data_IF_864096233076
#
_entry.id   IF_864096233076
#
_cell.length_a   1.000
_cell.length_b   1.000
_cell.length_c   1.000
_cell.angle_alpha   90.00
_cell.angle_beta   90.00
_cell.angle_gamma   90.00
#
_symmetry.space_group_name_H-M   'P 1'
#
loop_
_entity.id
_entity.type
_entity.pdbx_description
1 polymer ?
#
# COMPACT_ATOMS: atom_id res chain seq x y z
N UNK A 1 1.10 3.85 19.12
CA UNK A 1 0.62 4.52 18.14
C UNK A 1 -0.96 4.52 18.63
N UNK A 2 -1.51 5.31 18.54
CA UNK A 2 -3.38 5.38 19.07
C UNK A 2 -4.22 5.92 18.19
N UNK A 3 -5.09 5.56 17.90
CA UNK A 3 -6.49 5.73 16.71
C UNK A 3 -6.71 6.69 17.26
N UNK A 4 -7.22 8.03 17.16
CA UNK A 4 -7.85 9.11 17.82
C UNK A 4 -9.20 10.31 17.22
N UNK A 5 -10.10 10.05 17.03
CA UNK A 5 -10.72 11.22 16.65
C UNK A 5 -10.45 12.43 15.96
N UNK A 6 -10.65 13.05 14.57
CA UNK A 6 -9.99 14.04 14.36
C UNK A 6 -10.27 15.48 14.59
N UNK A 7 -10.36 16.35 15.18
CA UNK A 7 -10.68 17.49 16.14
C UNK A 7 -10.97 18.20 14.85
N UNK A 8 -12.83 18.52 14.98
CA UNK A 8 -13.54 19.52 14.19
C UNK A 8 -13.58 18.84 12.94
N UNK A 9 -13.66 17.73 12.44
CA UNK A 9 -14.30 16.88 11.75
C UNK A 9 -14.67 15.71 11.93
N UNK A 10 -15.93 15.56 12.01
CA UNK A 10 -17.17 14.29 11.93
C UNK A 10 -16.72 13.37 11.37
N UNK A 11 -16.60 11.97 12.14
CA UNK A 11 -16.35 10.58 11.70
C UNK A 11 -14.96 10.44 10.95
N UNK A 12 -14.21 11.93 10.94
CA UNK A 12 -12.16 11.70 10.98
C UNK A 12 -11.94 11.47 11.45
N UNK A 13 -11.00 10.69 11.04
CA UNK A 13 -9.81 9.90 12.55
C UNK A 13 -8.16 10.41 12.08
N UNK A 14 -7.41 9.83 12.79
CA UNK A 14 -6.16 10.03 13.07
C UNK A 14 -5.14 9.39 13.71
N UNK A 15 -4.40 9.21 13.24
CA UNK A 15 -2.97 8.17 14.26
C UNK A 15 -2.17 8.93 14.53
N UNK A 16 -1.83 8.90 15.76
CA UNK A 16 -0.64 9.76 16.61
C UNK A 16 0.01 8.85 17.37
N UNK A 17 1.31 9.06 17.78
CA UNK A 17 2.25 8.65 18.78
C UNK A 17 3.30 9.48 18.86
N UNK A 18 4.70 9.00 19.14
CA UNK A 18 6.27 9.57 20.03
C UNK A 18 6.74 8.64 19.29
N UNK A 19 7.54 9.92 18.87
CA UNK A 19 9.10 9.17 18.28
C UNK A 19 10.12 8.71 19.46
N UNK A 20 11.15 8.05 19.72
CA UNK A 20 12.27 7.72 20.29
C UNK A 20 12.47 8.60 21.09
N UNK A 21 12.83 10.16 20.84
CA UNK A 21 13.25 11.18 21.27
C UNK A 21 12.18 11.88 22.22
N UNK A 22 10.84 11.23 22.04
CA UNK A 22 9.46 11.47 22.93
C UNK A 22 8.54 12.30 22.40
N UNK A 23 8.63 13.22 20.94
CA UNK A 23 8.67 14.29 20.13
C UNK A 23 7.27 13.75 19.71
N UNK A 24 6.00 14.08 19.91
CA UNK A 24 4.28 13.85 19.62
C UNK A 24 4.86 13.71 17.88
N UNK A 25 3.92 13.39 17.32
CA UNK A 25 3.81 13.14 15.69
C UNK A 25 2.02 12.61 15.48
N UNK A 26 1.49 13.42 14.72
CA UNK A 26 -0.03 12.71 14.15
C UNK A 26 0.10 12.90 12.33
N UNK A 27 -0.86 11.90 12.21
CA UNK A 27 -1.54 11.43 10.54
C UNK A 27 -2.54 11.17 10.76
N UNK A 28 -3.45 12.36 10.21
CA UNK A 28 -4.69 12.11 9.38
C UNK A 28 -4.79 10.91 8.74
N UNK A 29 -5.83 10.16 8.34
CA UNK A 29 -6.17 9.06 7.91
C UNK A 29 -7.97 9.07 7.31
N UNK A 30 -8.65 10.62 7.52
CA UNK A 30 -9.77 10.54 7.27
C UNK A 30 -10.68 9.48 8.00
N UNK A 31 -11.81 9.10 7.18
CA UNK A 31 -13.09 8.59 7.10
C UNK A 31 -12.65 6.96 6.98
N UNK A 32 -12.66 6.39 8.27
CA UNK A 32 -12.42 4.50 8.71
C UNK A 32 -13.57 4.16 7.77
N UNK A 33 -14.84 4.31 7.93
CA UNK A 33 -16.07 3.66 7.11
C UNK A 33 -16.64 4.29 5.86
N UNK A 34 -17.01 3.45 5.11
CA UNK A 34 -18.05 3.67 4.08
C UNK A 34 -18.85 2.89 3.64
N UNK A 35 -19.77 3.14 2.43
CA UNK A 35 -20.19 2.12 1.83
C UNK A 35 -20.19 0.30 1.50
N UNK A 36 -19.05 0.40 1.23
CA UNK A 36 -18.22 -1.01 1.59
C UNK A 36 -17.93 -1.65 3.11
N UNK A 37 -18.45 -1.01 4.13
CA UNK A 37 -18.28 -1.19 5.33
C UNK A 37 -17.13 -0.39 5.92
N UNK A 38 -16.78 -0.88 7.80
CA UNK A 38 -15.45 -0.60 8.34
C UNK A 38 -14.16 -0.98 7.50
N UNK A 39 -13.32 0.21 7.90
CA UNK A 39 -11.66 -0.37 7.90
C UNK A 39 -11.43 -1.53 8.62
N UNK A 40 -10.11 -2.26 8.05
CA UNK A 40 -9.75 -3.20 8.39
C UNK A 40 -7.98 -2.94 8.77
N UNK A 41 -7.73 -3.48 10.15
CA UNK A 41 -6.85 -2.92 10.79
C UNK A 41 -5.47 -4.16 10.53
N UNK A 42 -4.20 -3.84 11.01
CA UNK A 42 -3.35 -5.40 10.67
C UNK A 42 -2.26 -4.51 11.34
N UNK A 43 -1.56 -5.44 11.77
CA UNK A 43 0.23 -4.81 12.21
C UNK A 43 1.08 -6.16 11.71
N UNK A 44 1.95 -5.71 11.20
CA UNK A 44 3.58 -6.68 11.65
C UNK A 44 4.15 -5.92 11.63
N UNK A 45 5.72 -6.46 11.07
CA UNK A 45 6.88 -5.96 11.15
C UNK A 45 7.41 -5.80 9.85
N UNK A 46 7.53 -5.11 8.71
CA UNK A 46 6.86 -5.21 7.31
C UNK A 46 8.45 -5.50 6.79
N UNK A 47 9.45 -4.71 6.72
CA UNK A 47 10.79 -4.26 6.93
C UNK A 47 11.70 -5.34 7.73
N UNK A 48 11.51 -5.83 8.46
CA UNK A 48 11.77 -7.02 9.90
C UNK A 48 12.92 -5.78 10.37
N UNK A 49 12.92 -4.35 11.14
CA UNK A 49 13.18 -3.44 11.01
C UNK A 49 13.08 -3.34 12.90
N UNK A 50 12.52 -4.21 13.44
CA UNK A 50 12.19 -4.57 15.29
C UNK A 50 11.05 -3.54 15.32
N UNK A 51 10.22 -2.51 14.70
CA UNK A 51 9.48 -1.76 15.08
C UNK A 51 7.94 -2.65 14.65
N UNK A 52 6.87 -2.30 14.80
CA UNK A 52 5.46 -2.83 14.79
C UNK A 52 4.78 -1.98 13.72
N UNK A 53 4.90 -2.02 12.81
CA UNK A 53 3.93 -1.15 11.27
C UNK A 53 2.57 -1.80 11.38
N UNK A 54 1.84 -0.55 10.61
CA UNK A 54 0.29 -0.94 10.65
C UNK A 54 -0.16 -0.37 9.33
N UNK A 55 -1.01 -1.85 9.08
CA UNK A 55 -1.82 -1.55 7.62
C UNK A 55 -3.12 -1.16 8.19
N UNK A 56 -3.62 -0.37 7.11
CA UNK A 56 -5.38 -0.32 7.04
C UNK A 56 -6.07 -0.53 5.73
N UNK A 57 -7.07 -1.39 5.58
CA UNK A 57 -7.41 -1.57 4.34
C UNK A 57 -9.11 -0.75 4.29
N UNK A 58 -9.19 -0.22 3.46
CA UNK A 58 -10.28 0.31 3.17
C UNK A 58 -11.13 -0.07 1.73
N UNK A 59 -12.22 -0.77 1.90
CA UNK A 59 -12.62 -1.06 0.53
C UNK A 59 -13.56 -0.34 0.01
N UNK A 60 -13.10 0.08 -1.33
CA UNK A 60 -14.06 0.73 -2.27
C UNK A 60 -15.68 0.84 -2.95
N UNK A 61 -16.62 1.42 -2.05
CA UNK A 61 -17.94 1.14 -1.92
C UNK A 61 -18.17 1.56 -4.08
N UNK A 62 -17.16 1.60 -5.04
CA UNK A 62 -17.80 1.82 -6.25
C UNK A 62 -18.37 0.21 -6.65
N UNK A 63 -19.30 0.60 -7.84
CA UNK A 63 -20.15 -0.53 -8.50
C UNK A 63 -18.58 -0.93 -9.36
N UNK A 64 -18.63 -2.70 -10.16
CA UNK A 64 -18.01 -3.34 -10.73
C UNK A 64 -17.27 -4.61 -10.45
N UNK A 65 -16.90 -5.31 -11.20
CA UNK A 65 -16.48 -7.07 -11.03
C UNK A 65 -15.46 -6.86 -10.42
N UNK A 66 -14.60 -6.19 -10.04
CA UNK A 66 -13.73 -6.06 -9.22
C UNK A 66 -13.26 -4.64 -8.43
N UNK A 67 -13.88 -4.35 -7.37
CA UNK A 67 -13.53 -2.92 -6.83
C UNK A 67 -12.84 -2.52 -6.36
N UNK A 68 -11.84 -1.45 -6.30
CA UNK A 68 -10.86 -1.24 -5.83
C UNK A 68 -10.63 -1.08 -4.34
N UNK A 69 -9.36 -0.92 -3.69
CA UNK A 69 -9.49 -0.65 -2.02
C UNK A 69 -7.94 -0.07 -1.69
N UNK A 70 -8.23 0.81 -0.90
CA UNK A 70 -7.38 1.89 -0.19
C UNK A 70 -6.73 0.82 0.55
N UNK A 71 -5.25 0.64 0.50
CA UNK A 71 -4.08 0.88 1.16
C UNK A 71 -4.20 2.01 2.32
N UNK A 72 -3.60 2.21 3.51
CA UNK A 72 -2.99 2.89 3.90
C UNK A 72 -2.12 2.51 5.57
N UNK A 73 -0.83 2.75 4.27
CA UNK A 73 0.23 1.84 5.33
C UNK A 73 1.06 2.97 5.96
N UNK A 74 1.32 2.25 7.30
CA UNK A 74 2.07 2.84 8.23
C UNK A 74 3.52 2.25 8.64
N UNK A 75 4.74 3.01 7.74
CA UNK A 75 5.98 2.30 8.26
C UNK A 75 6.65 3.05 9.02
N UNK A 76 7.59 2.77 9.88
CA UNK A 76 8.31 3.60 11.31
C UNK A 76 9.91 3.49 10.70
N UNK A 77 10.58 4.58 10.54
CA UNK A 77 12.16 5.23 10.42
C UNK A 77 12.70 4.89 12.00
N UNK A 78 13.71 4.68 12.28
CA UNK A 78 14.54 3.93 12.95
C UNK A 78 14.09 4.87 14.35
N UNK A 79 13.83 6.11 14.01
CA UNK A 79 13.85 7.44 14.90
C UNK A 79 12.37 6.73 15.30
N UNK A 80 11.41 6.25 15.16
CA UNK A 80 10.37 6.37 15.33
C UNK A 80 9.20 7.21 14.70
N UNK A 81 9.46 7.87 13.82
CA UNK A 81 8.64 8.13 12.83
C UNK A 81 7.91 8.13 11.93
N UNK A 82 6.65 8.22 11.58
CA UNK A 82 6.30 7.66 10.07
C UNK A 82 6.70 7.56 8.77
N UNK A 83 6.16 6.78 8.05
CA UNK A 83 6.50 7.32 6.71
C UNK A 83 5.25 6.17 6.28
N UNK A 84 4.36 6.85 5.53
CA UNK A 84 2.62 6.23 5.03
C UNK A 84 2.58 6.52 3.62
N UNK A 85 2.15 5.13 3.05
CA UNK A 85 1.85 4.63 1.88
C UNK A 85 0.55 4.64 1.50
N UNK A 86 -0.10 5.11 0.38
CA UNK A 86 -1.29 5.33 0.04
C UNK A 86 -1.79 4.51 -1.02
N UNK A 87 -1.60 3.46 -1.54
CA UNK A 87 -1.87 3.26 -3.21
C UNK A 87 -3.30 2.79 -3.06
N UNK A 88 -4.27 3.23 -3.97
CA UNK A 88 -5.04 2.10 -4.45
C UNK A 88 -5.00 1.11 -5.50
N UNK A 89 -5.57 0.35 -5.10
CA UNK A 89 -5.26 -1.14 -6.55
C UNK A 89 -6.45 -2.08 -6.01
N UNK A 90 -6.35 -3.07 -6.38
CA UNK A 90 -7.14 -4.12 -6.57
C UNK A 90 -6.69 -5.24 -5.17
N UNK A 91 -7.01 -4.44 -3.79
CA UNK A 91 -6.58 -5.37 -2.97
C UNK A 91 -7.65 -5.85 -2.31
N UNK A 92 -7.27 -7.23 -1.73
CA UNK A 92 -8.38 -8.03 -0.69
C UNK A 92 -7.76 -8.14 0.44
N UNK A 93 -8.82 -8.24 1.69
CA UNK A 93 -8.40 -8.53 3.06
C UNK A 93 -9.55 -9.21 3.46
N UNK A 94 -9.28 -10.08 4.63
CA UNK A 94 -9.77 -10.90 5.08
C UNK A 94 -9.08 -10.90 6.69
N UNK A 95 -10.40 -11.57 7.42
CA UNK A 95 -10.31 -11.39 9.00
C UNK A 95 -8.42 -12.40 9.32
N UNK A 96 -7.94 -12.76 8.74
CA UNK A 96 -6.15 -13.51 8.98
C UNK A 96 -5.42 -12.81 8.32
N UNK A 97 -5.38 -11.48 7.26
CA UNK A 97 -4.54 -10.56 7.05
C UNK A 97 -4.72 -10.03 5.24
N UNK A 98 -3.87 -9.73 4.71
CA UNK A 98 -4.47 -8.79 3.25
C UNK A 98 -3.07 -9.64 2.70
N UNK A 99 -3.99 -10.04 1.72
CA UNK A 99 -3.52 -11.13 0.78
C UNK A 99 -2.74 -10.72 -0.49
N UNK A 100 -2.36 -9.32 -0.79
CA UNK A 100 -1.51 -8.51 -1.38
C UNK A 100 -0.20 -8.52 -0.66
N UNK A 101 0.41 -8.41 0.50
CA UNK A 101 1.23 -8.02 1.26
C UNK A 101 1.96 -9.06 1.65
N UNK A 102 3.28 -10.21 0.88
CA UNK A 102 3.62 -11.35 1.28
C UNK A 102 4.78 -11.27 1.35
N UNK A 103 5.74 -12.11 1.74
CA UNK A 103 6.96 -12.65 2.22
C UNK A 103 7.42 -13.36 1.70
N UNK A 104 7.73 -12.95 0.19
CA UNK A 104 8.05 -14.15 -1.37
C UNK A 104 9.36 -14.79 -1.05
N UNK A 105 9.84 -14.38 0.09
CA UNK A 105 11.38 -15.09 0.14
C UNK A 105 11.60 -15.97 1.73
N UNK A 106 10.41 -15.62 2.01
CA UNK A 106 10.22 -16.66 3.51
C UNK A 106 11.47 -16.28 4.24
N UNK A 107 11.93 -14.72 4.29
CA UNK A 107 13.06 -13.88 5.19
C UNK A 107 12.33 -12.76 5.94
N UNK A 108 10.81 -12.73 6.46
CA UNK A 108 9.91 -12.37 7.04
C UNK A 108 10.01 -10.54 6.75
N UNK A 109 10.64 -10.04 5.65
CA UNK A 109 10.60 -9.14 4.82
C UNK A 109 8.91 -8.89 3.61
N UNK A 110 8.32 -8.25 3.79
CA UNK A 110 6.96 -8.10 3.11
C UNK A 110 7.31 -7.31 2.03
N UNK A 111 6.40 -7.93 0.74
CA UNK A 111 6.28 -7.34 -0.53
C UNK A 111 4.76 -6.69 -0.60
N UNK A 112 4.87 -5.66 -1.58
CA UNK A 112 3.58 -5.59 -2.39
C UNK A 112 3.47 -6.23 -3.56
N UNK A 113 2.43 -7.14 -3.66
CA UNK A 113 2.02 -6.81 -4.78
C UNK A 113 1.03 -5.92 -5.30
N UNK A 114 1.04 -5.46 -6.53
CA UNK A 114 -0.02 -4.25 -6.68
C UNK A 114 -0.09 -4.85 -8.56
N UNK A 115 -1.75 -4.50 -8.95
CA UNK A 115 -1.92 -4.56 -10.16
C UNK A 115 -2.53 -3.54 -10.82
N UNK A 116 -1.90 -3.19 -12.06
CA UNK A 116 -2.56 -2.22 -12.76
C UNK A 116 -3.02 -2.66 -13.85
N UNK A 117 -3.89 -1.93 -14.78
CA UNK A 117 -4.48 -2.22 -16.54
C UNK A 117 -3.99 -1.11 -17.35
N UNK A 118 -3.18 -1.20 -18.45
CA UNK A 118 -2.97 -0.43 -19.30
C UNK A 118 -2.34 -0.79 -20.63
N UNK A 119 -2.66 -0.39 -22.08
CA UNK A 119 -2.56 -1.26 -23.13
C UNK A 119 -2.76 -2.55 -23.44
N UNK A 120 -4.34 -3.09 -22.56
CA UNK A 120 -4.83 -4.76 -22.90
C UNK A 120 -3.92 -5.55 -21.90
N UNK A 121 -2.92 -4.99 -20.99
CA UNK A 121 -2.09 -5.55 -20.37
C UNK A 121 -2.85 -5.31 -18.77
N UNK A 122 -2.60 -7.03 -18.35
CA UNK A 122 -2.56 -6.52 -16.68
C UNK A 122 -0.69 -6.43 -16.25
N UNK A 123 -0.68 -5.21 -15.56
CA UNK A 123 0.97 -5.40 -15.25
C UNK A 123 0.59 -5.53 -13.81
N UNK A 124 2.00 -6.34 -13.23
CA UNK A 124 1.68 -6.89 -11.72
C UNK A 124 3.08 -5.68 -11.53
N UNK A 125 3.13 -5.15 -10.90
CA UNK A 125 4.08 -4.95 -9.99
C UNK A 125 4.01 -4.88 -8.65
N UNK A 126 6.12 -5.22 -8.41
CA UNK A 126 6.32 -5.55 -7.40
C UNK A 126 6.52 -4.75 -6.14
N UNK A 127 6.27 -3.94 -5.06
CA UNK A 127 7.44 -3.36 -4.32
C UNK A 127 7.66 -3.83 -2.90
N UNK A 128 8.85 -3.47 -2.53
CA UNK A 128 9.59 -3.97 -1.41
C UNK A 128 9.94 -2.75 -0.42
N UNK A 129 9.58 -3.03 0.66
CA UNK A 129 9.81 -1.96 1.63
C UNK A 129 11.16 -2.47 2.35
N UNK A 130 11.83 -1.21 2.84
CA UNK A 130 13.30 -0.96 3.51
C UNK A 130 13.35 0.08 4.34
N UNK A 131 13.71 0.22 5.22
CA UNK A 131 14.11 1.38 6.19
C UNK A 131 13.02 2.47 6.35
N UNK A 132 11.64 1.38 6.70
CA UNK A 132 10.41 2.30 6.15
C UNK A 132 10.07 2.89 4.73
N UNK A 133 10.69 2.39 3.90
CA UNK A 133 10.34 3.40 2.61
C UNK A 133 10.10 2.09 1.59
N UNK A 134 8.57 2.43 1.09
CA UNK A 134 8.24 1.47 -0.19
C UNK A 134 9.29 2.04 -1.21
N UNK A 135 10.08 0.58 -2.40
CA UNK A 135 10.21 0.73 -3.56
C UNK A 135 9.99 -0.67 -4.39
N UNK A 136 9.51 0.32 -5.78
CA UNK A 136 9.68 -0.32 -6.60
C UNK A 136 10.78 -1.58 -7.10
N UNK A 137 10.14 -2.89 -7.98
CA UNK A 137 10.91 -3.53 -7.89
C UNK A 137 11.32 -3.13 -9.27
N UNK A 138 12.27 -3.40 -9.95
CA UNK A 138 12.76 -3.24 -11.03
C UNK A 138 13.74 -4.57 -11.65
N UNK A 139 13.19 -5.84 -12.72
CA UNK A 139 14.33 -7.13 -13.21
C UNK A 139 14.07 -8.11 -11.97
N UNK A 140 14.84 -8.54 -11.64
CA UNK A 140 14.09 -10.11 -11.32
C UNK A 140 13.95 -9.71 -9.57
N UNK A 141 13.46 -10.88 -9.69
CA UNK A 141 13.04 -11.13 -7.88
C UNK A 141 12.31 -12.68 -7.77
N UNK A 142 13.34 -13.29 -7.22
CA UNK A 142 12.81 -14.72 -7.38
C UNK A 142 12.98 -14.88 -8.65
N UNK A 143 11.98 -16.09 -9.02
CA UNK A 143 11.19 -16.46 -10.83
C UNK A 143 10.89 -15.55 -11.51
N UNK A 144 9.98 -13.98 -11.21
CA UNK A 144 9.63 -13.28 -12.33
C UNK A 144 10.45 -11.84 -11.89
N UNK A 145 10.50 -11.50 -13.15
CA UNK A 145 11.15 -9.97 -14.05
C UNK A 145 9.52 -9.59 -13.18
N UNK A 146 10.08 -7.72 -12.91
CA UNK A 146 9.11 -6.89 -12.34
C UNK A 146 9.32 -5.88 -13.49
N UNK A 147 8.03 -4.88 -13.84
CA UNK A 147 6.69 -5.10 -14.03
C UNK A 147 6.57 -6.75 -14.62
N UNK A 148 5.62 -7.66 -14.46
CA UNK A 148 5.52 -8.60 -14.91
C UNK A 148 3.83 -8.44 -15.56
N UNK A 149 4.09 -8.93 -17.13
CA UNK A 149 2.83 -8.88 -17.66
C UNK A 149 2.31 -9.83 -18.24
N UNK A 150 0.39 -9.87 -17.99
CA UNK A 150 -0.47 -10.29 -18.79
C UNK A 150 -1.15 -9.88 -19.37
N UNK A 151 -2.03 -11.04 -20.22
CA UNK A 151 -2.86 -10.48 -21.14
C UNK A 151 -3.79 -9.82 -21.22
N UNK A 152 -4.39 -9.14 -20.76
CA UNK A 152 -6.11 -9.00 -20.43
C UNK A 152 -7.01 -9.48 -21.63
N UNK A 153 -7.30 -10.68 -21.91
CA UNK A 153 -8.62 -11.35 -22.97
C UNK A 153 -8.95 -12.46 -22.06
N UNK A 154 -10.19 -12.38 -22.87
CA UNK A 154 -11.42 -13.62 -22.51
C UNK A 154 -10.75 -14.94 -22.41
N UNK A 155 -9.77 -15.47 -21.94
CA UNK A 155 -9.46 -16.72 -21.62
C UNK A 155 -8.62 -16.73 -20.25
N UNK A 156 -8.67 -17.34 -19.32
CA UNK A 156 -7.52 -17.19 -18.18
C UNK A 156 -6.36 -17.03 -18.55
N UNK A 157 -5.86 -15.71 -18.91
CA UNK A 157 -4.53 -15.56 -19.46
C UNK A 157 -3.46 -15.83 -18.17
N UNK A 158 -2.96 -16.96 -18.11
CA UNK A 158 -1.73 -17.71 -17.15
C UNK A 158 -0.52 -17.04 -17.82
N UNK A 159 0.01 -16.91 -18.94
CA UNK A 159 1.08 -16.52 -20.09
C UNK A 159 1.28 -15.45 -19.49
N UNK A 160 2.81 -15.59 -18.68
CA UNK A 160 3.25 -14.29 -18.72
C UNK A 160 3.59 -13.50 -20.29
N UNK A 161 4.17 -12.24 -20.61
CA UNK A 161 4.22 -12.05 -21.80
C UNK A 161 5.82 -10.98 -21.77
N UNK A 162 6.47 -11.96 -22.23
CA UNK A 162 8.01 -10.94 -22.24
C UNK A 162 7.77 -10.06 -23.09
N UNK A 163 7.41 -9.61 -24.37
CA UNK A 163 7.09 -8.97 -25.33
C UNK A 163 6.05 -8.48 -25.54
N UNK A 164 5.32 -6.71 -25.70
CA UNK A 164 3.71 -6.35 -25.73
C UNK A 164 3.74 -6.39 -27.50
N UNK A 165 2.56 -7.04 -27.74
CA UNK A 165 2.04 -6.64 -29.20
C UNK A 165 3.03 -4.93 -30.14
N UNK A 166 3.33 -5.71 -31.29
CA UNK A 166 3.86 -4.45 -31.83
C UNK A 166 2.61 -3.16 -31.38
N UNK A 167 3.34 -2.19 -31.57
CA UNK A 167 2.24 -0.98 -31.39
C UNK A 167 1.70 -0.41 -29.87
N UNK A 168 1.89 -1.52 -29.13
CA UNK A 168 1.49 -1.06 -27.34
C UNK A 168 2.93 -1.02 -26.27
N UNK A 169 2.48 -0.12 -26.03
CA UNK A 169 3.45 0.40 -24.75
C UNK A 169 3.07 0.50 -23.49
N UNK A 170 2.72 -0.92 -23.06
CA UNK A 170 2.06 -1.03 -21.18
C UNK A 170 2.94 -0.04 -20.35
N UNK A 171 2.20 0.88 -19.47
CA UNK A 171 2.88 1.42 -18.37
C UNK A 171 1.71 1.96 -17.19
N UNK A 172 2.99 1.99 -16.30
CA UNK A 172 2.52 2.45 -14.63
C UNK A 172 3.04 3.12 -13.75
N UNK A 173 2.15 4.48 -13.18
CA UNK A 173 2.74 5.00 -12.69
C UNK A 173 3.72 4.31 -10.86
N UNK A 174 5.03 4.81 -11.09
CA UNK A 174 5.31 4.12 -9.70
C UNK A 174 4.60 4.50 -8.49
N UNK A 175 3.94 3.85 -8.14
CA UNK A 175 3.34 4.34 -6.48
C UNK A 175 3.60 4.81 -5.38
N UNK A 176 5.32 4.30 -5.30
CA UNK A 176 6.37 4.30 -4.02
C UNK A 176 6.40 5.87 -4.21
N UNK A 177 6.52 6.82 -5.31
CA UNK A 177 6.74 8.11 -5.20
C UNK A 177 5.64 9.07 -4.41
N UNK A 178 4.45 8.41 -4.22
CA UNK A 178 3.28 8.87 -3.42
C UNK A 178 3.13 8.60 -1.65
N UNK A 179 4.76 8.10 -1.30
CA UNK A 179 4.98 7.85 0.09
C UNK A 179 5.43 9.44 0.73
N UNK A 180 5.02 9.26 1.75
CA UNK A 180 5.26 10.50 2.40
C UNK A 180 6.14 10.23 3.73
N UNK A 181 6.96 10.99 4.37
CA UNK A 181 7.71 11.08 5.60
C UNK A 181 7.48 11.63 6.51
N UNK A 182 7.16 11.94 7.75
CA UNK A 182 7.28 12.65 8.58
C UNK A 182 9.08 13.12 9.17
N UNK A 183 9.78 13.66 8.61
CA UNK A 183 11.10 13.99 8.95
C UNK A 183 11.02 15.12 9.50
N UNK A 184 10.35 16.06 9.87
CA UNK A 184 10.23 17.58 10.46
C UNK A 184 9.02 17.93 10.78
N UNK A 185 8.64 18.28 11.65
CA UNK A 185 6.80 18.87 12.17
C UNK A 185 6.89 17.50 13.26
N UNK A 186 5.13 17.93 13.50
CA UNK A 186 4.56 17.12 14.04
C UNK A 186 3.14 16.69 13.63
N UNK A 187 3.07 16.52 12.36
CA UNK A 187 2.20 16.21 11.41
C UNK A 187 2.43 16.30 10.17
N UNK A 188 2.27 14.95 9.95
CA UNK A 188 2.23 14.70 8.03
C UNK A 188 0.74 14.45 7.44
N UNK A 189 0.31 15.28 6.35
CA UNK A 189 -0.48 15.69 5.91
C UNK A 189 -1.35 14.53 5.35
N UNK A 190 -2.76 14.35 5.89
CA UNK A 190 -3.56 13.27 5.03
C UNK A 190 -3.57 13.79 3.24
N UNK A 191 -3.45 12.75 2.47
CA UNK A 191 -3.61 12.78 1.22
C UNK A 191 -5.19 12.85 0.67
N UNK A 192 -5.92 12.92 1.42
CA UNK A 192 -7.89 12.56 1.08
C UNK A 192 -8.18 13.56 1.77
N UNK A 193 -7.73 14.80 2.50
CA UNK A 193 -8.61 16.24 2.91
C UNK A 193 -9.48 16.92 2.89
N UNK A 194 -10.35 16.67 1.64
CA UNK A 194 -11.05 17.43 0.68
C UNK A 194 -12.46 16.73 0.99
#
# INVERSE_FOLDING_TARGET
MTLLPEPKKDNEWRISGKDRAGNSWVVPVGRLINLAGNAQFYRADLDRNGIQDLVIWLGNPGLGLAPSAQYIIFTFLKNGRPCVFEPWGFYTATDTGVDDLLDLQGNGRTQLLDMQFDSGYWITNLYQVKDARWQRVHGWFGRLSYPALTRFNHYPGRKLIIKPIAGRNPQTDDLSLTQRCLIRGNVLPGVNQD
#
